data_IF_623705450318
#
_entry.id   IF_623705450318
#
_cell.length_a   1.000
_cell.length_b   1.000
_cell.length_c   1.000
_cell.angle_alpha   90.00
_cell.angle_beta   90.00
_cell.angle_gamma   90.00
#
_symmetry.space_group_name_H-M   'P 1'
#
loop_
_entity.id
_entity.type
_entity.pdbx_description
1 polymer ?
#
# COMPACT_ATOMS: atom_id res chain seq x y z
N UNK A 1 -15.77 -10.93 24.73
CA UNK A 1 -14.79 -9.75 24.23
C UNK A 1 -15.24 -9.28 22.81
N UNK A 2 -14.93 -8.04 22.23
CA UNK A 2 -14.93 -8.05 21.26
C UNK A 2 -13.90 -8.55 20.28
N UNK A 3 -14.04 -8.59 19.27
CA UNK A 3 -13.28 -9.16 18.31
C UNK A 3 -12.13 -8.27 18.50
N UNK A 4 -10.76 -8.61 17.86
CA UNK A 4 -9.58 -7.26 17.65
C UNK A 4 -8.74 -7.49 16.32
N UNK A 5 -9.02 -6.49 15.47
CA UNK A 5 -8.62 -7.07 14.08
C UNK A 5 -7.64 -6.25 14.08
N UNK A 6 -6.25 -6.93 13.23
CA UNK A 6 -5.33 -6.17 12.75
C UNK A 6 -5.30 -5.82 11.36
N UNK A 7 -4.81 -4.34 11.54
CA UNK A 7 -5.39 -3.79 10.17
C UNK A 7 -4.14 -3.37 9.57
N UNK A 8 -3.67 -3.20 8.82
CA UNK A 8 -2.48 -2.91 7.77
C UNK A 8 -2.85 -1.99 6.40
N UNK A 9 -2.42 -0.74 6.69
CA UNK A 9 -2.96 0.25 5.88
C UNK A 9 -1.67 0.74 5.02
N UNK A 10 -1.84 0.76 3.73
CA UNK A 10 -0.82 1.49 2.97
C UNK A 10 -1.09 2.36 1.74
N UNK A 11 -0.31 3.36 1.93
CA UNK A 11 -0.37 4.94 1.01
C UNK A 11 0.81 4.80 -0.14
N UNK A 12 0.69 4.52 -1.24
CA UNK A 12 1.82 4.86 -2.13
C UNK A 12 1.32 6.31 -1.78
N UNK A 13 2.91 7.15 -2.48
CA UNK A 13 3.05 8.23 -2.89
C UNK A 13 4.45 8.54 -3.73
N UNK A 14 4.51 9.44 -4.00
CA UNK A 14 5.71 10.16 -5.08
C UNK A 14 6.57 9.52 -4.82
N UNK A 15 7.93 9.94 -3.25
CA UNK A 15 8.85 9.87 -2.81
C UNK A 15 8.85 8.74 -1.89
N UNK A 16 7.48 8.48 -1.40
CA UNK A 16 7.91 7.52 -0.17
C UNK A 16 6.21 6.40 -0.27
N UNK A 17 6.47 5.77 0.52
CA UNK A 17 4.84 4.97 0.97
C UNK A 17 4.55 4.98 2.35
N UNK A 18 3.92 5.65 2.86
CA UNK A 18 3.35 5.64 4.31
C UNK A 18 2.34 4.26 4.74
N UNK A 19 3.02 3.80 5.58
CA UNK A 19 2.17 2.47 6.20
C UNK A 19 2.01 2.83 7.90
N UNK A 20 0.92 1.87 8.15
CA UNK A 20 0.72 1.43 9.62
C UNK A 20 0.05 0.74 9.60
N UNK A 21 0.03 0.52 11.02
CA UNK A 21 -0.37 -1.09 11.84
C UNK A 21 -1.45 -0.55 12.38
N UNK A 22 -2.96 -0.87 12.86
CA UNK A 22 -4.03 -1.01 13.65
C UNK A 22 -4.39 -1.65 14.33
N UNK A 23 -4.85 -1.98 15.32
CA UNK A 23 -5.63 -2.83 15.94
C UNK A 23 -6.86 -1.96 16.48
N UNK A 24 -7.63 -2.39 15.33
CA UNK A 24 -9.28 -1.93 15.57
C UNK A 24 -8.94 -0.73 15.27
N UNK A 25 -9.42 0.45 16.14
CA UNK A 25 -9.04 2.13 16.34
C UNK A 25 -7.22 2.62 16.84
N UNK A 26 -7.21 1.82 17.46
CA UNK A 26 -5.96 1.69 18.37
C UNK A 26 -4.45 1.78 17.25
N UNK A 27 -3.84 2.99 16.83
CA UNK A 27 -2.44 2.64 16.21
C UNK A 27 -1.59 2.16 16.71
N UNK A 28 -0.70 1.13 16.32
CA UNK A 28 0.69 0.38 17.00
C UNK A 28 1.47 1.12 16.21
N UNK A 29 1.75 1.31 15.36
CA UNK A 29 2.67 2.29 14.59
C UNK A 29 2.24 2.51 13.17
N UNK A 30 2.89 4.34 12.35
CA UNK A 30 2.57 4.45 11.79
C UNK A 30 4.53 5.05 11.46
N UNK A 31 4.75 4.38 9.81
CA UNK A 31 5.68 5.24 9.33
C UNK A 31 5.95 5.92 7.97
N UNK A 32 6.62 6.60 7.25
CA UNK A 32 7.43 6.52 6.14
C UNK A 32 8.28 6.14 5.50
N UNK A 33 8.06 4.95 4.72
CA UNK A 33 8.85 4.60 4.20
C UNK A 33 9.67 5.50 2.81
N UNK A 34 10.45 5.85 2.65
CA UNK A 34 11.62 6.84 2.09
C UNK A 34 11.89 5.80 0.47
N UNK A 35 12.13 6.72 -0.15
CA UNK A 35 12.18 5.79 -1.61
C UNK A 35 13.61 7.10 -2.09
N UNK A 36 14.32 6.28 -2.42
CA UNK A 36 15.36 7.05 -3.31
C UNK A 36 15.03 7.81 -4.61
N UNK A 37 15.13 9.16 -4.62
CA UNK A 37 14.69 9.99 -6.00
C UNK A 37 15.59 9.27 -7.36
N UNK A 38 16.88 8.91 -7.34
CA UNK A 38 17.84 8.37 -8.17
C UNK A 38 17.32 6.92 -8.33
N UNK A 39 16.95 6.27 -7.54
CA UNK A 39 16.56 5.25 -7.94
C UNK A 39 15.42 4.71 -8.24
N UNK A 40 14.16 5.76 -8.05
CA UNK A 40 13.13 5.94 -8.60
C UNK A 40 13.21 6.01 -9.79
N UNK A 41 14.22 6.93 -10.50
CA UNK A 41 14.60 7.10 -11.76
C UNK A 41 14.80 6.54 -12.57
N UNK A 42 15.27 5.12 -12.37
CA UNK A 42 15.72 4.33 -12.93
C UNK A 42 14.57 3.36 -13.96
N UNK A 43 13.49 3.43 -13.14
CA UNK A 43 12.20 2.29 -13.93
C UNK A 43 11.47 3.14 -14.93
N UNK A 44 11.54 2.68 -16.11
CA UNK A 44 10.75 3.44 -16.95
C UNK A 44 9.14 4.27 -16.78
N UNK A 45 8.24 2.78 -15.96
CA UNK A 45 7.21 3.06 -15.46
C UNK A 45 6.64 3.26 -14.22
N UNK A 46 5.83 4.02 -13.51
CA UNK A 46 5.52 3.70 -11.99
C UNK A 46 4.99 2.43 -11.48
N UNK A 47 4.28 1.62 -12.69
CA UNK A 47 3.91 0.32 -12.26
C UNK A 47 5.33 -0.66 -12.11
N UNK A 48 6.48 -0.19 -12.89
CA UNK A 48 7.75 -1.12 -12.65
C UNK A 48 8.51 -0.98 -11.52
N UNK A 49 7.57 -0.29 -10.68
CA UNK A 49 8.42 0.44 -9.46
C UNK A 49 7.66 -0.86 -8.22
N UNK A 50 6.89 -1.41 -8.57
CA UNK A 50 6.05 -2.80 -7.92
C UNK A 50 6.88 -3.43 -6.99
N UNK A 51 7.93 -4.00 -7.33
CA UNK A 51 8.69 -4.92 -6.15
C UNK A 51 9.33 -4.25 -5.57
N UNK A 52 10.35 -3.21 -5.80
CA UNK A 52 11.01 -1.93 -5.03
C UNK A 52 10.03 -1.75 -3.93
N UNK A 53 9.11 -0.92 -3.99
CA UNK A 53 7.89 -0.56 -3.21
C UNK A 53 7.63 -1.94 -2.53
N UNK A 54 7.13 -2.71 -3.09
CA UNK A 54 6.84 -4.31 -2.06
C UNK A 54 7.87 -4.51 -1.33
N UNK A 55 9.17 -4.43 -1.59
CA UNK A 55 10.59 -4.93 -0.99
C UNK A 55 10.54 -3.89 0.11
N UNK A 56 10.62 -3.24 -0.08
CA UNK A 56 11.00 -1.93 0.91
C UNK A 56 9.73 -2.11 1.88
N UNK A 57 8.28 -2.27 1.82
CA UNK A 57 7.61 -2.37 2.66
C UNK A 57 7.82 -3.43 3.72
N UNK A 58 8.20 -4.57 3.11
CA UNK A 58 8.39 -6.16 3.43
C UNK A 58 9.64 -6.61 4.50
N UNK A 59 10.55 -5.22 4.25
CA UNK A 59 12.09 -4.90 4.96
C UNK A 59 11.31 -4.41 6.53
N UNK A 60 10.28 -3.09 5.65
CA UNK A 60 9.85 -2.22 6.88
C UNK A 60 8.90 -3.26 8.12
N UNK A 61 8.30 -4.01 7.72
CA UNK A 61 7.38 -5.00 8.21
C UNK A 61 8.44 -6.00 9.24
N UNK A 62 9.57 -6.99 8.49
CA UNK A 62 10.31 -7.65 9.17
C UNK A 62 11.32 -6.74 10.26
N UNK A 63 11.86 -5.70 9.93
CA UNK A 63 12.42 -5.08 10.82
C UNK A 63 11.42 -4.58 12.46
N UNK A 64 10.67 -4.81 12.12
CA UNK A 64 9.73 -4.56 13.37
C UNK A 64 9.11 -6.03 13.91
N UNK A 65 9.31 -6.90 13.56
CA UNK A 65 8.94 -8.36 13.69
C UNK A 65 7.70 -8.49 13.18
N UNK A 66 6.81 -7.58 11.97
CA UNK A 66 5.34 -7.99 12.02
C UNK A 66 5.55 -8.88 11.13
N UNK A 67 4.59 -10.13 10.77
CA UNK A 67 4.59 -11.19 9.63
C UNK A 67 3.21 -10.96 9.22
N UNK A 68 3.18 -11.14 8.08
CA UNK A 68 1.97 -10.84 7.08
C UNK A 68 0.69 -11.75 7.70
N UNK A 69 0.99 -12.81 8.11
CA UNK A 69 0.31 -13.92 8.56
C UNK A 69 -0.36 -13.72 9.57
N UNK A 70 0.26 -12.37 10.58
CA UNK A 70 -0.93 -11.78 11.41
C UNK A 70 -1.83 -10.36 11.27
N UNK A 71 -2.08 -10.09 10.09
CA UNK A 71 -2.46 -9.47 9.55
C UNK A 71 -4.17 -9.53 8.94
N UNK A 72 -4.84 -9.41 9.71
CA UNK A 72 -6.49 -9.51 9.46
C UNK A 72 -6.86 -8.83 8.07
N UNK A 73 -6.54 -8.12 7.73
CA UNK A 73 -6.84 -7.14 6.24
C UNK A 73 -5.98 -5.93 6.28
N UNK A 74 -5.77 -5.99 4.91
CA UNK A 74 -4.71 -5.03 3.97
C UNK A 74 -5.48 -4.21 3.62
N UNK A 75 -5.84 -2.93 3.57
CA UNK A 75 -5.89 -1.52 2.85
C UNK A 75 -5.37 -0.99 1.98
N UNK A 76 -5.43 -0.48 1.03
CA UNK A 76 -4.84 0.68 0.21
C UNK A 76 -5.41 1.75 0.25
N UNK A 77 -5.00 2.72 -0.15
CA UNK A 77 -5.17 3.94 -0.78
C UNK A 77 -5.81 3.86 -2.24
N UNK A 78 -6.87 3.97 -2.78
CA UNK A 78 -7.56 4.02 -4.27
C UNK A 78 -6.74 4.90 -4.84
N UNK A 79 -6.34 4.59 -5.82
CA UNK A 79 -5.53 5.46 -6.92
C UNK A 79 -5.71 5.05 -8.54
N UNK A 80 -5.76 6.29 -8.99
CA UNK A 80 -6.52 5.63 -10.81
C UNK A 80 -7.30 5.38 -11.05
N UNK A 81 -8.53 5.16 -10.51
CA UNK A 81 -9.66 4.57 -10.61
C UNK A 81 -10.42 5.38 -11.18
N UNK A 82 -11.36 5.00 -11.79
CA UNK A 82 -12.56 5.43 -12.60
C UNK A 82 -13.44 6.24 -11.63
N UNK A 83 -14.65 7.18 -12.45
CA UNK A 83 -15.82 7.36 -11.35
C UNK A 83 -15.97 6.64 -10.52
N UNK A 84 -16.09 6.54 -8.88
CA UNK A 84 -17.06 5.00 -8.20
C UNK A 84 -17.82 6.08 -6.91
N UNK A 85 -18.67 5.62 -6.36
CA UNK A 85 -18.99 6.35 -5.46
C UNK A 85 -18.05 6.15 -4.16
N UNK A 86 -18.58 7.01 -3.15
CA UNK A 86 -17.41 7.14 -1.89
C UNK A 86 -17.95 5.54 -1.16
N UNK A 87 -16.63 4.88 -1.24
CA UNK A 87 -16.47 3.75 -0.04
C UNK A 87 -15.42 2.66 0.15
N UNK A 88 -15.32 1.78 0.47
CA UNK A 88 -14.72 0.38 0.49
C UNK A 88 -14.99 -0.15 -0.76
N UNK A 89 -13.99 -0.75 -1.14
CA UNK A 89 -14.24 -2.06 -2.64
C UNK A 89 -13.17 -3.01 -1.98
N UNK A 90 -13.80 -4.15 -1.97
CA UNK A 90 -12.60 -5.72 -2.19
C UNK A 90 -11.62 -5.55 -3.39
N UNK A 91 -10.27 -5.51 -3.38
CA UNK A 91 -9.20 -5.73 -5.02
C UNK A 91 -9.61 -6.97 -5.11
N UNK A 92 -10.45 -6.81 -6.38
CA UNK A 92 -10.71 -7.38 -7.48
C UNK A 92 -9.45 -7.46 -8.86
N UNK A 93 -9.49 -8.19 -9.45
CA UNK A 93 -9.02 -8.51 -11.40
C UNK A 93 -8.99 -7.35 -11.73
N UNK A 94 -9.93 -6.41 -11.86
CA UNK A 94 -10.84 -5.17 -12.24
C UNK A 94 -9.40 -3.75 -12.12
N UNK A 95 -9.87 -3.96 -10.56
CA UNK A 95 -9.42 -3.16 -9.81
C UNK A 95 -7.50 -3.07 -10.20
N UNK A 96 -7.16 -4.31 -9.86
CA UNK A 96 -5.89 -4.41 -10.24
C UNK A 96 -5.36 -4.16 -11.62
N UNK A 97 -6.25 -4.72 -12.32
CA UNK A 97 -5.76 -4.48 -14.07
C UNK A 97 -5.17 -2.75 -14.28
N UNK A 98 -6.49 -2.59 -13.80
CA UNK A 98 -6.48 -1.14 -13.59
C UNK A 98 -5.58 -0.13 -13.20
N UNK A 99 -5.47 -1.02 -12.11
CA UNK A 99 -3.90 -0.06 -11.22
C UNK A 99 -2.38 -0.48 -12.17
N UNK A 100 -2.13 -1.80 -13.00
CA UNK A 100 -1.00 -2.00 -13.26
C UNK A 100 -1.16 -1.37 -14.96
N UNK A 101 -2.22 -1.08 -15.55
CA UNK A 101 -2.08 -0.59 -16.44
C UNK A 101 -1.59 1.17 -17.05
N UNK A 102 -2.98 1.78 -15.35
CA UNK A 102 -2.75 3.09 -15.05
C UNK A 102 -3.98 3.70 -15.69
N UNK A 103 -5.08 2.80 -15.66
CA UNK A 103 -6.11 2.90 -17.02
C UNK A 103 -6.86 4.68 -16.92
N UNK A 104 -6.65 5.57 -16.11
CA UNK A 104 -7.65 6.38 -15.97
C UNK A 104 -6.28 7.52 -15.64
N UNK A 105 -5.80 7.63 -14.67
CA UNK A 105 -4.50 7.90 -14.27
C UNK A 105 -3.24 7.30 -13.58
N UNK A 106 -2.17 7.62 -14.09
CA UNK A 106 -1.12 7.13 -13.43
C UNK A 106 -0.71 8.12 -11.96
N UNK A 107 -0.71 7.60 -10.99
CA UNK A 107 -0.89 7.65 -9.93
C UNK A 107 0.50 6.85 -8.89
N UNK A 108 1.78 7.66 -8.66
CA UNK A 108 2.81 6.89 -7.80
C UNK A 108 2.59 5.85 -6.36
#
# INVERSE_FOLDING_TARGET
MEKVYTIFVINPGSTSTKIGLFRNETEVFSVNVTHDASELKTFAQISDQFDYRRDTILAEMARRGLAMETVDVFVGRGGGLVGLEGGTYPVNEILLEHARVGFTVKHP
#
